data_IF_312177175087
#
_entry.id   IF_312177175087
#
_cell.length_a   1.000
_cell.length_b   1.000
_cell.length_c   1.000
_cell.angle_alpha   90.00
_cell.angle_beta   90.00
_cell.angle_gamma   90.00
#
_symmetry.space_group_name_H-M   'P 1'
#
loop_
_entity.id
_entity.type
_entity.pdbx_description
1 polymer ?
#
# COMPACT_ATOMS: atom_id res chain seq x y z
N UNK A 1 4.50 -11.18 0.02
CA UNK A 1 3.30 -11.81 -0.28
C UNK A 1 2.71 -10.65 -1.19
N UNK A 2 1.82 -11.06 -2.64
CA UNK A 2 1.78 -10.64 -3.20
C UNK A 2 -0.09 -10.83 -3.66
N UNK A 3 -0.84 -9.79 -3.90
CA UNK A 3 -2.07 -10.09 -3.87
C UNK A 3 -2.16 -9.10 -5.11
N UNK A 4 -2.65 -10.04 -6.27
CA UNK A 4 -2.65 -9.56 -7.62
C UNK A 4 -4.56 -9.51 -7.96
N UNK A 5 -5.26 -8.87 -8.87
CA UNK A 5 -6.31 -8.78 -9.40
C UNK A 5 -7.33 -9.07 -8.62
N UNK A 6 -7.19 -9.10 -7.43
CA UNK A 6 -8.27 -9.47 -6.34
C UNK A 6 -9.31 -7.89 -6.16
N UNK A 7 -10.70 -8.47 -7.27
CA UNK A 7 -11.79 -6.92 -7.09
C UNK A 7 -12.27 -7.46 -5.73
N UNK A 8 -12.25 -8.04 -5.26
CA UNK A 8 -13.51 -8.79 -4.20
C UNK A 8 -12.96 -8.28 -2.17
N UNK A 9 -11.60 -8.53 -2.31
CA UNK A 9 -11.08 -8.39 -0.81
C UNK A 9 -11.08 -6.53 -0.55
N UNK A 10 -11.44 -7.09 0.30
CA UNK A 10 -12.00 -5.01 1.15
C UNK A 10 -11.00 -4.74 2.45
N UNK A 11 -10.23 -5.65 2.60
CA UNK A 11 -9.81 -5.69 3.84
C UNK A 11 -8.41 -7.17 4.21
N UNK A 12 -7.37 -6.96 5.05
CA UNK A 12 -6.43 -7.41 4.76
C UNK A 12 -6.59 -8.09 6.86
N UNK A 13 -7.54 -8.10 7.28
CA UNK A 13 -7.14 -8.45 8.59
C UNK A 13 -6.74 -9.55 8.94
N UNK A 14 -7.06 -10.29 8.06
CA UNK A 14 -6.52 -12.27 8.28
C UNK A 14 -4.65 -12.21 8.49
N UNK A 15 -4.64 -10.75 7.76
CA UNK A 15 -2.70 -11.02 7.38
C UNK A 15 -2.27 -10.08 9.15
N UNK A 16 -3.00 -9.86 9.99
CA UNK A 16 -2.71 -9.19 11.45
C UNK A 16 -1.66 -10.12 12.13
N UNK A 17 -1.67 -11.26 11.93
CA UNK A 17 -0.78 -12.58 12.43
C UNK A 17 -0.05 -12.52 12.06
N UNK A 18 0.76 -12.05 10.08
CA UNK A 18 1.98 -12.25 9.92
C UNK A 18 3.27 -11.49 10.37
N UNK A 19 3.51 -11.89 11.58
CA UNK A 19 4.69 -11.08 11.85
C UNK A 19 5.93 -11.21 11.22
N UNK A 20 6.07 -11.72 10.46
CA UNK A 20 7.44 -12.34 9.69
C UNK A 20 7.21 -11.31 8.23
N UNK A 21 5.67 -11.04 8.08
CA UNK A 21 5.78 -10.49 6.55
C UNK A 21 6.64 -9.21 6.73
N UNK A 22 7.67 -9.31 5.75
CA UNK A 22 8.34 -7.71 5.42
C UNK A 22 7.73 -7.07 3.64
N UNK A 23 7.29 -8.01 3.30
CA UNK A 23 7.29 -7.23 1.32
C UNK A 23 5.90 -7.79 1.58
N UNK A 24 5.01 -6.37 0.90
CA UNK A 24 3.59 -7.03 0.67
C UNK A 24 2.87 -6.23 -0.47
N UNK A 25 2.99 -6.87 -1.89
CA UNK A 25 2.64 -6.04 -3.30
C UNK A 25 1.23 -6.37 -3.61
N UNK A 26 0.18 -5.17 -3.72
CA UNK A 26 -0.98 -5.30 -4.39
C UNK A 26 -1.43 -4.68 -5.43
N UNK A 27 -1.49 -5.14 -6.42
CA UNK A 27 -1.92 -4.75 -7.70
C UNK A 27 -3.61 -5.22 -8.20
N UNK A 28 -4.54 -4.28 -9.06
CA UNK A 28 -5.26 -4.89 -9.62
C UNK A 28 -6.57 -4.84 -8.34
N UNK A 29 -6.24 -4.45 -6.91
CA UNK A 29 -7.02 -4.46 -5.90
C UNK A 29 -8.20 -3.45 -5.91
N UNK A 30 -9.39 -3.28 -6.60
CA UNK A 30 -9.65 -2.13 -6.79
C UNK A 30 -10.83 -1.96 -5.32
N UNK A 31 -11.31 -3.01 -5.11
CA UNK A 31 -12.55 -3.21 -4.01
C UNK A 31 -11.83 -2.88 -2.67
N UNK A 32 -10.24 -3.16 -2.38
CA UNK A 32 -9.36 -3.22 -1.26
C UNK A 32 -9.25 -1.48 -0.61
N UNK A 33 -10.15 -1.49 0.35
CA UNK A 33 -10.32 0.09 1.52
C UNK A 33 -9.81 -0.38 2.59
N UNK A 34 -9.09 -1.93 3.00
CA UNK A 34 -8.85 -1.47 4.66
C UNK A 34 -7.90 -2.17 4.70
N UNK A 35 -6.75 -1.42 4.70
CA UNK A 35 -4.97 -2.03 5.35
C UNK A 35 -4.52 -2.34 6.48
N UNK A 36 -5.44 -2.04 7.28
CA UNK A 36 -5.15 -1.68 9.13
C UNK A 36 -4.48 -3.40 9.32
N UNK A 37 -5.26 -4.58 9.02
CA UNK A 37 -4.44 -5.50 8.67
C UNK A 37 -2.82 -5.65 8.57
N UNK A 38 -2.80 -5.15 7.51
CA UNK A 38 -1.25 -5.40 7.32
C UNK A 38 -0.62 -4.03 7.72
N UNK A 39 -1.45 -3.21 8.67
CA UNK A 39 -0.50 -2.09 9.70
C UNK A 39 0.26 -2.31 10.78
N UNK A 40 -0.57 -3.73 11.19
CA UNK A 40 -0.50 -4.74 12.60
C UNK A 40 0.99 -5.55 11.83
N UNK A 41 1.26 -5.74 10.84
CA UNK A 41 2.45 -6.55 10.82
C UNK A 41 3.70 -6.32 10.98
N UNK A 42 4.51 -7.32 10.75
CA UNK A 42 6.03 -6.59 10.28
C UNK A 42 6.72 -5.80 8.85
N UNK A 43 5.45 -5.28 8.33
CA UNK A 43 5.95 -5.09 7.02
C UNK A 43 6.77 -3.71 6.74
N UNK A 44 8.02 -3.93 5.57
CA UNK A 44 8.84 -2.92 5.39
C UNK A 44 8.63 -2.05 4.57
N UNK A 45 7.96 -2.97 3.05
CA UNK A 45 7.67 -2.70 1.98
C UNK A 45 6.30 -2.91 1.37
N UNK A 46 6.03 -2.08 1.18
CA UNK A 46 4.39 -2.27 0.40
C UNK A 46 4.55 -1.10 -1.10
N UNK A 47 4.18 -2.31 -1.91
CA UNK A 47 3.80 -1.82 -3.17
C UNK A 47 2.66 -2.13 -3.74
N UNK A 48 1.86 -0.80 -4.34
CA UNK A 48 0.38 -0.82 -4.65
C UNK A 48 0.43 -0.01 -5.99
N UNK A 49 -0.82 -0.25 -6.76
CA UNK A 49 -1.00 0.67 -7.83
C UNK A 49 -2.57 1.50 -7.65
N UNK A 50 -2.46 2.27 -9.23
CA UNK A 50 -3.77 2.97 -9.16
C UNK A 50 -4.69 2.38 -8.64
N UNK A 51 -5.19 1.10 -8.70
CA UNK A 51 -6.12 0.76 -7.69
C UNK A 51 -6.20 0.94 -6.63
N UNK A 52 -5.64 1.07 -5.51
CA UNK A 52 -5.91 1.43 -4.34
C UNK A 52 -6.27 3.20 -4.08
N UNK A 53 -6.79 3.02 -3.22
CA UNK A 53 -7.17 4.49 -2.88
C UNK A 53 -6.14 5.32 -1.92
N UNK A 54 -5.53 6.41 -2.21
CA UNK A 54 -4.58 6.72 -1.31
C UNK A 54 -5.34 7.29 0.24
N UNK A 55 -6.18 7.08 0.00
CA UNK A 55 -7.13 7.49 1.66
C UNK A 55 -6.98 6.08 2.55
N UNK A 56 -6.77 4.97 1.45
CA UNK A 56 -6.61 3.74 2.29
C UNK A 56 -5.59 3.36 3.02
N UNK A 57 -4.83 3.74 2.21
CA UNK A 57 -3.50 3.48 2.74
C UNK A 57 -2.85 4.70 3.89
N UNK A 58 -3.71 5.81 4.39
CA UNK A 58 -3.66 6.26 5.44
C UNK A 58 -3.52 5.47 7.01
N UNK A 59 -4.36 4.21 6.68
CA UNK A 59 -4.09 2.97 8.22
C UNK A 59 -2.61 2.85 8.16
N UNK A 60 -2.13 3.01 6.79
CA UNK A 60 -0.56 2.29 6.82
C UNK A 60 0.19 3.38 7.76
N UNK A 61 -0.38 4.92 8.29
CA UNK A 61 0.65 5.75 9.20
C UNK A 61 0.43 5.05 10.19
N UNK A 62 0.28 4.08 10.59
CA UNK A 62 0.28 3.15 12.11
C UNK A 62 1.24 2.01 11.93
N UNK A 63 1.42 1.82 10.74
CA UNK A 63 2.71 0.53 11.10
C UNK A 63 4.02 1.41 10.95
N UNK A 64 4.63 0.11 12.13
CA UNK A 64 5.49 0.94 12.87
C UNK A 64 6.92 0.58 12.29
N UNK A 65 6.79 -0.17 11.16
CA UNK A 65 8.01 -1.13 10.83
C UNK A 65 8.00 -0.45 9.47
N UNK A 66 6.98 0.03 8.31
CA UNK A 66 6.94 0.69 7.28
C UNK A 66 7.89 1.71 7.16
N UNK A 67 8.91 1.07 5.90
CA UNK A 67 9.70 2.59 5.95
C UNK A 67 9.46 2.72 4.44
N UNK A 68 9.03 2.22 3.43
CA UNK A 68 9.11 2.19 2.05
C UNK A 68 7.50 1.61 1.61
N UNK A 69 6.88 2.62 0.84
CA UNK A 69 6.06 2.40 0.12
C UNK A 69 6.25 2.66 -1.60
N UNK A 70 6.18 1.53 -2.39
CA UNK A 70 6.05 1.90 -4.08
C UNK A 70 4.89 2.05 -4.79
N UNK A 71 4.76 3.14 -5.40
CA UNK A 71 3.55 2.81 -6.53
C UNK A 71 3.93 2.38 -7.79
N UNK A 72 3.45 1.21 -8.08
CA UNK A 72 3.62 1.00 -9.19
C UNK A 72 2.47 1.70 -10.24
N UNK A 73 3.04 1.99 -11.30
CA UNK A 73 2.28 3.10 -12.20
C UNK A 73 2.07 4.80 -12.34
N UNK A 74 2.07 5.62 -12.93
CA UNK A 74 1.66 6.85 -12.07
C UNK A 74 0.17 7.10 -11.46
N UNK A 75 0.91 7.90 -10.45
CA UNK A 75 -0.40 8.24 -9.65
C UNK A 75 -1.74 9.23 -10.17
N UNK A 76 -2.64 8.21 -10.22
CA UNK A 76 -4.27 8.66 -11.11
C UNK A 76 -4.38 9.99 -11.34
N UNK A 77 -3.86 10.98 -10.33
CA UNK A 77 -4.56 12.33 -9.59
C UNK A 77 -3.29 13.18 -9.40
N UNK A 78 -1.74 12.60 -9.99
CA UNK A 78 -0.59 13.77 -9.84
C UNK A 78 -0.01 13.84 -8.76
N UNK A 79 0.02 15.03 -8.27
CA UNK A 79 1.02 15.57 -6.95
C UNK A 79 0.19 16.00 -5.87
N UNK A 80 -1.37 16.10 -6.22
CA UNK A 80 -1.99 16.12 -4.62
C UNK A 80 -2.22 14.78 -4.09
N UNK A 81 -1.83 13.70 -4.50
CA UNK A 81 -1.65 12.07 -4.48
C UNK A 81 -0.88 11.78 -3.47
N UNK A 82 0.21 12.35 -4.23
CA UNK A 82 1.87 12.37 -3.50
C UNK A 82 1.61 13.05 -2.53
N UNK A 83 1.50 14.32 -2.31
CA UNK A 83 1.22 15.39 -0.77
C UNK A 83 0.20 15.13 0.33
N UNK A 84 -0.81 13.86 0.00
CA UNK A 84 -1.86 13.10 0.57
C UNK A 84 -0.73 11.97 1.35
N UNK A 85 -0.54 11.40 0.45
CA UNK A 85 0.53 10.13 1.12
C UNK A 85 1.70 10.84 2.16
N UNK A 86 2.17 11.81 1.85
CA UNK A 86 3.80 12.34 2.48
C UNK A 86 2.90 12.59 3.97
N UNK A 87 1.15 13.55 3.99
CA UNK A 87 0.80 13.40 5.26
C UNK A 87 0.26 12.20 5.97
N UNK A 88 0.02 11.02 5.17
CA UNK A 88 -0.40 10.10 5.81
C UNK A 88 0.69 9.26 6.50
N UNK A 89 1.50 9.66 5.99
CA UNK A 89 2.26 7.89 6.31
C UNK A 89 4.32 9.23 6.44
N UNK A 90 4.13 10.36 7.66
CA UNK A 90 5.39 10.72 7.85
C UNK A 90 6.41 9.97 7.91
N UNK A 91 7.55 10.05 7.46
CA UNK A 91 8.62 9.38 7.39
C UNK A 91 8.95 8.25 6.33
N UNK A 92 7.97 7.54 5.74
CA UNK A 92 7.87 6.42 5.27
C UNK A 92 8.14 7.33 3.55
N UNK A 93 9.10 5.94 3.03
CA UNK A 93 9.74 6.69 1.34
C UNK A 93 8.57 6.38 0.67
N UNK A 94 8.06 7.45 0.02
CA UNK A 94 7.10 7.35 -1.29
C UNK A 94 7.83 7.16 -2.13
N UNK A 95 8.16 5.88 -2.80
CA UNK A 95 8.83 6.16 -4.27
C UNK A 95 7.76 5.44 -5.29
N UNK A 96 7.57 6.32 -6.62
CA UNK A 96 6.65 5.89 -8.11
C UNK A 96 7.84 5.23 -8.88
N UNK A 97 7.64 4.20 -9.09
CA UNK A 97 8.54 3.00 -10.39
C UNK A 97 7.08 3.12 -11.15
N UNK A 98 7.90 2.78 -12.65
CA UNK A 98 7.36 3.43 -13.71
C UNK A 98 7.01 1.72 -13.77
N UNK A 99 5.44 1.36 -13.77
CA UNK A 99 4.96 0.12 -14.91
C UNK A 99 5.82 -0.43 -15.60
N UNK A 100 6.43 -1.51 -15.66
CA UNK A 100 7.21 -2.40 -16.36
C UNK A 100 6.06 -2.61 -17.48
N UNK A 101 5.87 -1.74 -18.82
CA UNK A 101 4.97 -2.19 -19.76
C UNK A 101 5.76 -3.52 -19.75
N UNK A 102 5.61 -4.69 -19.96
CA UNK A 102 5.95 -6.23 -20.70
C UNK A 102 4.96 -6.91 -21.37
#
# INVERSE_FOLDING_TARGET
>A
MLIADNTVVQSLDALQACERLRSLAMTGCTALTDLTGAAKTGVMFIEVDSAVRPSSLATLGRAKKLRELSWRDRLPYGDTDLEALRRYLPGVRVRVTPGSTG
#
